data_IF_094835505140
#
_entry.id   IF_094835505140
#
_cell.length_a   1.000
_cell.length_b   1.000
_cell.length_c   1.000
_cell.angle_alpha   90.00
_cell.angle_beta   90.00
_cell.angle_gamma   90.00
#
_symmetry.space_group_name_H-M   'P 1'
#
loop_
_entity.id
_entity.type
_entity.pdbx_description
1 polymer ?
#
# COMPACT_ATOMS: atom_id res chain seq x y z
N UNK A 1 -28.49 2.48 7.58
CA UNK A 1 -26.85 2.17 6.79
C UNK A 1 -26.75 2.39 6.23
N UNK A 2 -26.23 3.81 5.99
CA UNK A 2 -25.41 4.34 4.94
C UNK A 2 -24.16 4.06 5.18
N UNK A 3 -23.68 2.87 4.63
CA UNK A 3 -22.38 2.58 4.82
C UNK A 3 -21.72 2.62 3.55
N UNK A 4 -21.14 4.14 3.12
CA UNK A 4 -20.64 4.45 2.14
C UNK A 4 -19.14 3.85 2.13
N UNK A 5 -19.29 3.08 1.13
CA UNK A 5 -18.80 1.77 0.75
C UNK A 5 -17.24 1.20 1.76
N UNK A 6 -17.53 0.27 2.26
CA UNK A 6 -16.62 -0.70 2.83
C UNK A 6 -15.48 -0.61 1.37
N UNK A 7 -14.02 -0.73 2.37
CA UNK A 7 -12.85 -0.66 1.48
C UNK A 7 -12.17 -1.76 2.04
N UNK A 8 -12.09 -2.11 3.43
CA UNK A 8 -11.50 -3.69 3.15
C UNK A 8 -11.97 -4.47 4.76
N UNK A 9 -11.83 -5.05 4.78
CA UNK A 9 -12.21 -6.31 5.79
C UNK A 9 -11.26 -7.57 6.43
N UNK A 10 -11.02 -7.61 7.70
CA UNK A 10 -10.76 -9.20 7.49
C UNK A 10 -11.31 -9.82 8.86
N UNK A 11 -11.23 -10.74 9.01
CA UNK A 11 -11.56 -11.49 10.60
C UNK A 11 -11.08 -11.96 11.58
N UNK A 12 -10.97 -11.54 12.25
CA UNK A 12 -10.22 -11.61 13.85
C UNK A 12 -10.78 -13.15 14.17
N UNK A 13 -9.77 -14.28 14.36
CA UNK A 13 -9.78 -15.56 15.16
C UNK A 13 -10.31 -15.19 16.65
N UNK A 14 -9.08 -14.93 16.64
CA UNK A 14 -8.50 -14.98 18.29
C UNK A 14 -9.82 -14.28 19.23
N UNK A 15 -10.29 -12.67 18.60
CA UNK A 15 -10.79 -12.49 20.05
C UNK A 15 -12.54 -12.77 18.86
N UNK A 16 -12.84 -13.51 17.84
CA UNK A 16 -14.13 -13.69 16.68
C UNK A 16 -14.62 -12.38 16.92
N UNK A 17 -14.05 -11.14 16.67
CA UNK A 17 -14.57 -10.08 15.60
C UNK A 17 -14.20 -9.81 14.11
N UNK A 18 -14.94 -9.31 13.62
CA UNK A 18 -14.80 -8.25 12.44
C UNK A 18 -14.40 -7.42 12.13
N UNK A 19 -13.52 -6.33 11.85
CA UNK A 19 -12.47 -5.26 11.76
C UNK A 19 -12.91 -4.85 10.14
N UNK A 20 -13.52 -3.80 9.91
CA UNK A 20 -14.01 -3.01 8.67
C UNK A 20 -13.23 -1.56 8.39
N UNK A 21 -12.62 -1.62 7.68
CA UNK A 21 -12.03 -0.24 7.21
C UNK A 21 -13.62 0.56 6.34
N UNK A 22 -14.39 1.54 6.20
CA UNK A 22 -15.09 2.42 5.73
C UNK A 22 -14.70 4.12 5.37
N UNK A 23 -15.37 4.68 4.86
CA UNK A 23 -15.67 5.59 4.48
C UNK A 23 -15.11 6.66 5.94
N UNK A 24 -14.53 7.40 6.27
CA UNK A 24 -13.87 8.07 7.56
C UNK A 24 -15.30 9.12 7.66
N UNK A 25 -15.97 9.56 8.69
CA UNK A 25 -17.06 10.41 9.18
C UNK A 25 -16.00 11.71 9.15
N UNK A 26 -16.66 12.73 9.14
CA UNK A 26 -16.16 14.30 9.64
C UNK A 26 -16.37 14.48 11.32
N UNK A 27 -15.58 13.93 11.90
CA UNK A 27 -15.32 13.93 13.67
C UNK A 27 -14.93 15.87 13.98
N UNK A 28 -15.06 15.72 15.17
CA UNK A 28 -14.72 16.90 15.82
C UNK A 28 -12.89 17.09 16.38
N UNK A 29 -12.35 18.02 16.07
CA UNK A 29 -10.96 17.85 16.47
C UNK A 29 -10.44 16.67 18.21
N UNK A 30 -11.93 16.40 19.46
CA UNK A 30 -11.44 15.52 20.11
C UNK A 30 -11.43 14.11 19.76
N UNK A 31 -11.73 14.14 18.26
CA UNK A 31 -12.29 12.05 17.88
C UNK A 31 -10.85 12.26 16.80
N UNK A 32 -10.34 12.91 16.82
CA UNK A 32 -9.27 12.87 15.37
C UNK A 32 -8.52 11.63 15.87
N UNK A 33 -8.19 11.22 16.70
CA UNK A 33 -7.49 9.95 16.96
C UNK A 33 -8.18 8.49 17.37
N UNK A 34 -9.54 8.93 16.87
CA UNK A 34 -10.45 7.20 16.91
C UNK A 34 -10.34 6.64 15.99
N UNK A 35 -11.00 5.20 16.38
CA UNK A 35 -11.01 4.63 15.22
C UNK A 35 -12.16 5.05 14.26
N UNK A 36 -13.40 5.54 15.05
CA UNK A 36 -14.32 6.35 13.99
C UNK A 36 -13.85 7.42 12.74
N UNK A 37 -12.76 8.28 13.05
CA UNK A 37 -12.19 9.20 12.70
C UNK A 37 -11.28 8.26 11.87
N UNK A 38 -10.78 7.18 11.45
CA UNK A 38 -10.15 6.81 10.82
C UNK A 38 -10.82 5.68 9.73
N UNK A 39 -12.30 5.68 9.95
CA UNK A 39 -13.30 4.69 9.10
C UNK A 39 -13.55 3.39 10.07
N UNK A 40 -12.67 3.06 11.12
CA UNK A 40 -12.65 1.57 11.19
C UNK A 40 -14.23 1.36 11.84
N UNK A 41 -14.47 0.31 12.16
CA UNK A 41 -15.39 -0.36 13.12
C UNK A 41 -15.13 -2.15 13.31
N UNK A 42 -15.47 -1.93 14.81
CA UNK A 42 -15.05 -3.68 14.69
C UNK A 42 -16.44 -4.66 15.57
N UNK A 43 -16.91 -5.52 14.88
CA UNK A 43 -18.09 -6.48 14.40
C UNK A 43 -17.79 -7.99 15.33
N UNK A 44 -19.03 -8.07 16.36
CA UNK A 44 -18.87 -9.64 17.01
C UNK A 44 -19.87 -10.41 16.63
N UNK A 45 -19.36 -11.68 15.63
CA UNK A 45 -20.68 -12.44 15.64
C UNK A 45 -21.47 -12.89 16.95
N UNK A 46 -22.62 -13.33 16.48
CA UNK A 46 -23.49 -13.99 17.67
C UNK A 46 -24.55 -14.73 17.13
N UNK A 47 -24.61 -15.66 18.24
CA UNK A 47 -25.83 -16.15 17.51
C UNK A 47 -27.02 -15.94 17.07
N UNK A 48 -27.73 -15.08 17.49
CA UNK A 48 -28.85 -14.79 17.22
C UNK A 48 -29.06 -13.54 16.74
N UNK A 49 -30.30 -13.47 16.03
CA UNK A 49 -30.36 -12.34 15.39
C UNK A 49 -29.95 -10.90 16.31
N UNK A 50 -29.76 -10.02 15.80
CA UNK A 50 -28.97 -9.23 14.47
C UNK A 50 -28.23 -10.26 14.06
N UNK A 51 -27.28 -11.21 14.66
CA UNK A 51 -26.50 -12.19 14.03
C UNK A 51 -24.68 -11.65 14.32
N UNK A 52 -24.97 -10.24 14.23
CA UNK A 52 -23.70 -9.50 14.13
C UNK A 52 -23.61 -8.15 15.22
N UNK A 53 -23.20 -7.80 16.22
CA UNK A 53 -22.99 -6.80 16.92
C UNK A 53 -21.79 -5.84 17.15
N UNK A 54 -22.00 -4.48 16.68
CA UNK A 54 -20.68 -3.55 16.73
C UNK A 54 -20.50 -3.44 17.54
N UNK A 55 -19.04 -3.64 17.88
CA UNK A 55 -18.42 -3.55 19.50
C UNK A 55 -17.71 -1.97 19.82
N UNK A 56 -17.19 -1.60 18.81
CA UNK A 56 -17.00 -0.41 18.46
C UNK A 56 -17.14 0.54 16.56
N UNK A 57 -17.52 1.58 17.05
CA UNK A 57 -17.27 2.66 18.36
C UNK A 57 -18.59 2.03 18.77
N UNK A 58 -18.72 2.46 20.29
CA UNK A 58 -19.53 2.05 21.27
C UNK A 58 -21.18 2.58 21.06
N UNK A 59 -21.76 2.37 21.18
CA UNK A 59 -23.27 3.18 20.98
C UNK A 59 -23.31 4.47 21.44
N UNK A 60 -22.66 4.57 22.55
CA UNK A 60 -22.51 6.34 23.29
C UNK A 60 -21.76 6.76 22.48
N UNK A 61 -20.52 6.73 21.93
CA UNK A 61 -19.29 7.06 20.91
C UNK A 61 -20.23 7.39 19.73
N UNK A 62 -20.98 6.34 19.55
CA UNK A 62 -21.89 7.04 18.19
C UNK A 62 -23.34 8.04 18.57
N UNK A 63 -23.73 8.02 19.25
CA UNK A 63 -24.71 8.42 19.38
C UNK A 63 -24.10 10.33 20.24
N UNK A 64 -22.38 10.74 20.54
CA UNK A 64 -21.58 11.51 20.74
C UNK A 64 -21.76 12.10 19.16
N UNK A 65 -21.16 11.32 18.37
CA UNK A 65 -21.15 11.89 16.62
C UNK A 65 -22.22 12.40 16.06
N UNK A 66 -23.36 11.35 16.34
CA UNK A 66 -24.45 12.14 15.72
C UNK A 66 -25.61 13.25 16.93
N UNK A 67 -25.06 13.24 18.07
CA UNK A 67 -25.68 14.17 18.66
C UNK A 67 -25.46 16.19 18.18
N UNK A 68 -24.40 16.24 17.65
CA UNK A 68 -23.58 16.97 16.90
C UNK A 68 -24.51 17.51 15.20
N UNK A 69 -25.53 18.51 15.86
CA UNK A 69 -26.27 19.29 14.64
C UNK A 69 -25.30 19.64 13.61
N UNK A 70 -26.60 19.39 12.45
CA UNK A 70 -25.50 19.83 10.85
C UNK A 70 -24.50 20.97 11.22
N UNK A 71 -24.98 21.83 12.04
CA UNK A 71 -23.79 23.26 12.02
C UNK A 71 -22.51 22.81 12.24
N UNK A 72 -22.40 21.30 13.57
CA UNK A 72 -20.94 21.02 14.13
C UNK A 72 -19.99 20.82 12.30
N UNK A 73 -20.71 20.10 10.74
CA UNK A 73 -19.72 19.71 9.63
C UNK A 73 -19.73 20.86 9.06
N UNK A 74 -19.76 22.08 9.34
CA UNK A 74 -19.39 23.06 8.97
C UNK A 74 -18.11 23.96 9.50
N UNK A 75 -18.04 23.37 10.82
CA UNK A 75 -16.55 23.89 11.78
C UNK A 75 -16.03 22.83 11.54
N UNK A 76 -16.18 21.62 11.43
CA UNK A 76 -14.47 20.33 10.89
C UNK A 76 -13.98 20.30 9.93
N UNK A 77 -13.11 21.17 10.22
CA UNK A 77 -12.02 21.68 9.71
C UNK A 77 -10.54 20.99 9.91
N UNK A 78 -10.92 19.76 10.73
CA UNK A 78 -9.77 18.19 10.32
C UNK A 78 -10.29 17.94 9.16
N UNK A 79 -8.45 17.74 8.46
CA UNK A 79 -8.36 17.03 7.64
C UNK A 79 -8.59 15.68 7.80
N UNK A 80 -9.40 15.03 6.72
CA UNK A 80 -10.12 13.97 6.94
C UNK A 80 -8.95 12.79 6.70
N UNK A 81 -8.98 11.41 7.68
CA UNK A 81 -7.63 10.69 7.36
C UNK A 81 -8.51 9.94 6.17
N UNK A 82 -7.62 9.57 4.79
CA UNK A 82 -8.11 8.68 3.72
C UNK A 82 -9.05 7.18 4.35
N UNK A 83 -9.55 6.68 3.98
CA UNK A 83 -10.00 5.37 3.55
C UNK A 83 -9.08 4.57 3.90
N UNK A 84 -9.40 3.88 4.77
CA UNK A 84 -7.95 2.31 5.39
C UNK A 84 -8.26 1.61 3.85
N UNK A 85 -7.12 1.73 2.87
CA UNK A 85 -7.13 0.79 1.85
C UNK A 85 -6.60 -0.61 2.21
N UNK A 86 -5.85 -1.16 3.26
CA UNK A 86 -5.41 -2.62 3.88
C UNK A 86 -5.73 -2.28 5.26
N UNK A 87 -5.71 -3.46 6.07
CA UNK A 87 -5.77 -4.07 7.30
C UNK A 87 -5.00 -4.96 7.19
N UNK A 88 -3.86 -5.49 8.36
CA UNK A 88 -3.04 -6.51 8.93
C UNK A 88 -3.21 -6.34 10.32
N UNK A 89 -3.45 -7.51 10.91
CA UNK A 89 -3.14 -8.31 12.46
C UNK A 89 -1.78 -8.78 12.40
N UNK A 90 -1.22 -8.37 13.46
CA UNK A 90 0.02 -8.75 14.18
C UNK A 90 -0.65 -10.46 14.68
N UNK A 91 0.65 -11.37 14.61
CA UNK A 91 0.85 -12.79 15.00
C UNK A 91 0.45 -13.35 15.95
N UNK A 92 0.72 -12.44 17.42
CA UNK A 92 0.22 -12.45 18.93
C UNK A 92 -1.31 -11.33 18.90
N UNK A 93 -2.21 -11.14 17.80
CA UNK A 93 -3.41 -10.45 18.01
C UNK A 93 -3.34 -9.40 18.89
N UNK A 94 -1.89 -8.58 18.82
CA UNK A 94 -2.05 -7.30 19.98
C UNK A 94 -2.37 -6.24 19.32
N UNK A 95 -1.94 -6.26 17.96
CA UNK A 95 -1.79 -4.92 17.04
C UNK A 95 -2.90 -5.06 15.66
N UNK A 96 -3.20 -4.47 15.08
CA UNK A 96 -3.96 -3.65 13.96
C UNK A 96 -2.88 -2.76 13.21
N UNK A 97 -2.26 -2.84 11.90
CA UNK A 97 -2.13 -1.80 11.50
C UNK A 97 -2.92 -1.64 10.02
N UNK A 98 -3.60 -0.47 10.07
CA UNK A 98 -4.12 0.17 8.78
C UNK A 98 -3.39 1.28 7.82
N UNK A 99 -3.60 0.59 6.54
CA UNK A 99 -2.99 1.72 5.68
C UNK A 99 -3.90 2.63 5.12
N UNK A 100 -3.90 3.51 5.28
CA UNK A 100 -4.66 4.45 4.62
C UNK A 100 -4.37 5.23 3.20
N UNK A 101 -4.81 5.04 2.64
CA UNK A 101 -5.19 6.09 1.10
C UNK A 101 -4.21 7.45 1.02
N UNK A 102 -3.90 8.57 2.04
CA UNK A 102 -3.37 9.44 2.67
C UNK A 102 -2.07 8.84 2.92
N UNK A 103 -1.60 8.27 2.69
CA UNK A 103 -0.32 7.33 2.82
C UNK A 103 -0.10 7.51 4.18
N UNK A 104 -0.64 7.39 5.18
CA UNK A 104 -1.11 7.27 7.02
C UNK A 104 -1.14 5.64 7.39
N UNK A 105 0.27 5.31 7.98
CA UNK A 105 -0.02 4.31 8.75
C UNK A 105 0.03 4.31 10.09
N UNK A 106 -1.81 3.65 10.76
CA UNK A 106 -1.89 3.54 12.15
C UNK A 106 -1.80 2.20 12.28
N UNK A 107 -1.21 2.19 14.35
CA UNK A 107 -1.42 1.08 14.99
C UNK A 107 -2.09 1.52 15.78
N UNK A 108 -3.00 0.29 16.29
CA UNK A 108 -4.54 0.33 17.12
C UNK A 108 -4.27 -0.58 17.95
N UNK A 109 -4.58 -1.29 19.06
CA UNK A 109 -4.49 -2.35 20.25
C UNK A 109 -5.96 -2.87 19.71
N UNK A 110 -5.46 -4.40 19.98
CA UNK A 110 -7.18 -5.03 19.12
C UNK A 110 -7.20 -5.82 20.93
N UNK A 111 -8.37 -6.08 21.17
CA UNK A 111 -10.03 -5.84 20.08
C UNK A 111 -10.39 -4.26 20.79
N UNK A 112 -9.64 -3.26 21.26
CA UNK A 112 -10.18 -1.83 21.65
C UNK A 112 -10.05 -1.03 20.90
N UNK A 113 -9.43 -1.19 19.77
CA UNK A 113 -9.68 0.19 18.33
C UNK A 113 -8.72 1.15 19.15
N UNK A 114 -7.61 1.12 20.03
CA UNK A 114 -7.23 2.44 20.62
C UNK A 114 -6.06 2.85 20.17
N UNK A 115 -5.67 4.27 19.41
CA UNK A 115 -4.94 4.56 18.43
C UNK A 115 -3.30 4.22 19.70
N UNK A 116 -2.53 3.48 19.09
CA UNK A 116 -1.26 3.02 19.57
C UNK A 116 -0.14 4.11 19.08
N UNK A 117 0.02 4.52 17.86
CA UNK A 117 0.70 5.23 16.55
C UNK A 117 -0.05 5.57 15.44
N UNK A 118 0.54 6.20 15.54
CA UNK A 118 0.20 7.37 13.69
C UNK A 118 1.49 7.95 13.03
N UNK A 119 1.74 7.70 11.51
CA UNK A 119 2.87 8.19 10.71
C UNK A 119 2.39 8.63 9.56
N UNK A 120 2.69 9.85 9.13
CA UNK A 120 2.30 10.03 8.00
C UNK A 120 4.21 10.14 7.14
N UNK A 121 3.83 8.87 5.71
CA UNK A 121 4.99 8.47 5.19
C UNK A 121 5.51 9.58 4.63
N UNK A 122 4.68 10.56 3.84
CA UNK A 122 4.98 11.66 3.34
C UNK A 122 5.80 12.90 3.94
N UNK A 123 5.69 12.81 5.11
CA UNK A 123 6.27 13.72 5.81
C UNK A 123 7.51 13.56 6.39
N UNK A 124 8.10 12.16 7.02
CA UNK A 124 8.91 11.61 7.21
C UNK A 124 10.25 11.92 6.60
N UNK A 125 10.05 11.47 4.85
CA UNK A 125 11.49 11.35 4.12
C UNK A 125 11.51 12.44 3.28
N UNK A 126 10.70 13.84 3.51
CA UNK A 126 10.67 14.91 3.00
C UNK A 126 12.27 15.93 3.57
N UNK A 127 13.03 15.27 4.53
CA UNK A 127 13.87 16.02 5.38
C UNK A 127 15.04 15.86 4.64
N UNK A 128 15.32 15.43 3.76
CA UNK A 128 16.52 14.95 2.90
C UNK A 128 16.99 15.66 2.03
N UNK A 129 17.76 16.16 1.62
CA UNK A 129 17.82 16.77 0.50
C UNK A 129 18.07 15.97 -1.14
N UNK A 130 17.39 16.42 -2.13
CA UNK A 130 17.60 16.67 -3.80
C UNK A 130 16.71 16.61 -4.47
N UNK A 131 16.56 17.56 -5.23
CA UNK A 131 15.73 18.45 -6.50
C UNK A 131 15.87 17.50 -7.46
N UNK A 132 16.08 15.86 -7.48
CA UNK A 132 16.23 14.89 -8.54
C UNK A 132 14.77 14.47 -8.43
N UNK A 133 14.24 13.94 -9.53
CA UNK A 133 13.03 13.50 -9.79
C UNK A 133 12.11 12.78 -8.87
N UNK A 134 11.26 13.09 -8.03
CA UNK A 134 10.98 12.45 -7.06
C UNK A 134 10.21 10.86 -7.20
N UNK A 135 10.83 10.37 -7.15
CA UNK A 135 10.32 8.29 -7.13
C UNK A 135 9.03 8.89 -6.31
N UNK A 136 7.83 8.51 -6.27
CA UNK A 136 6.88 8.10 -5.88
C UNK A 136 6.92 7.17 -4.78
N UNK A 137 7.75 7.79 -3.52
CA UNK A 137 7.56 6.42 -2.68
C UNK A 137 6.46 6.06 -1.59
N UNK A 138 5.34 6.37 -1.85
CA UNK A 138 4.19 6.18 -0.73
C UNK A 138 4.13 4.20 -1.11
N UNK A 139 3.80 4.14 0.06
CA UNK A 139 3.15 3.04 0.50
C UNK A 139 1.87 1.98 -0.14
N UNK A 140 2.64 1.21 -0.41
CA UNK A 140 1.48 0.65 -1.48
C UNK A 140 0.50 -0.91 -0.44
N UNK A 141 1.55 -2.02 0.32
CA UNK A 141 0.89 -2.58 1.06
C UNK A 141 1.58 -2.73 2.56
N UNK A 142 0.86 -3.25 3.60
CA UNK A 142 1.59 -3.47 4.85
C UNK A 142 1.40 -4.97 5.27
N UNK A 143 1.82 -5.11 6.08
CA UNK A 143 2.31 -6.92 6.83
C UNK A 143 2.74 -6.56 8.12
N UNK A 144 2.96 -8.12 8.84
CA UNK A 144 3.64 -8.67 9.95
C UNK A 144 5.06 -9.41 10.14
N UNK A 145 6.01 -8.73 10.14
CA UNK A 145 7.17 -10.03 10.34
C UNK A 145 7.30 -10.35 11.44
N UNK A 146 7.37 -9.51 12.53
CA UNK A 146 7.28 -9.80 14.00
C UNK A 146 5.91 -8.81 15.11
N UNK A 147 5.83 -8.96 16.07
CA UNK A 147 4.79 -8.16 16.33
C UNK A 147 4.99 -6.64 16.62
N UNK A 148 6.44 -6.65 17.13
CA UNK A 148 6.68 -5.16 16.67
C UNK A 148 7.25 -4.18 15.57
N UNK A 149 7.10 -5.50 14.62
CA UNK A 149 8.09 -4.95 13.34
C UNK A 149 7.43 -5.17 12.18
N UNK A 150 6.70 -4.03 11.66
CA UNK A 150 5.84 -3.64 10.44
C UNK A 150 6.96 -4.03 8.94
N UNK A 151 6.07 -4.57 8.23
CA UNK A 151 6.73 -4.57 6.55
C UNK A 151 6.10 -3.50 5.85
N UNK A 152 6.72 -2.77 5.05
CA UNK A 152 5.85 -1.81 4.18
C UNK A 152 6.73 -2.19 3.25
N UNK A 153 5.87 -2.10 2.13
CA UNK A 153 5.91 -1.66 0.72
C UNK A 153 5.80 -0.70 0.22
N UNK A 154 6.35 -0.13 -1.06
CA UNK A 154 6.30 1.27 -1.99
C UNK A 154 6.32 0.96 -2.90
N UNK A 155 5.53 2.25 -3.61
CA UNK A 155 5.20 2.31 -5.17
C UNK A 155 6.89 2.26 -5.70
N UNK A 156 8.00 2.64 -5.40
CA UNK A 156 9.12 2.57 -6.28
C UNK A 156 9.67 1.14 -5.72
N UNK A 157 8.64 0.58 -5.57
CA UNK A 157 9.44 -1.60 -5.31
C UNK A 157 10.23 -1.67 -4.38
N UNK A 158 10.52 -0.83 -3.54
CA UNK A 158 11.68 -1.10 -2.28
C UNK A 158 10.29 -1.51 -1.32
N UNK A 159 10.70 -2.84 -0.60
CA UNK A 159 10.34 -3.30 0.79
C UNK A 159 11.46 -3.02 2.34
N UNK A 160 10.80 -2.13 3.11
CA UNK A 160 11.12 -1.88 4.25
C UNK A 160 10.85 -2.68 5.66
N UNK A 161 11.36 -3.16 6.40
CA UNK A 161 10.76 -3.36 7.96
C UNK A 161 10.94 -1.84 9.17
N UNK A 162 10.07 -2.05 9.64
CA UNK A 162 10.31 -0.71 10.77
C UNK A 162 9.76 -1.36 11.99
N UNK A 163 10.39 -0.70 12.93
CA UNK A 163 9.78 -0.56 14.45
C UNK A 163 8.69 -0.42 14.63
N UNK A 164 7.57 -0.60 15.18
CA UNK A 164 6.16 0.39 15.35
C UNK A 164 5.91 1.35 16.15
N UNK A 165 7.30 1.16 17.32
CA UNK A 165 7.17 2.68 18.35
C UNK A 165 7.78 3.77 17.79
N UNK A 166 8.95 3.24 17.08
CA UNK A 166 9.69 4.25 16.56
C UNK A 166 9.80 4.93 14.99
N UNK A 167 9.17 4.07 14.33
CA UNK A 167 9.62 4.20 12.78
C UNK A 167 10.73 3.61 12.38
N UNK A 168 11.80 3.52 12.93
CA UNK A 168 12.76 3.47 12.74
C UNK A 168 13.04 2.11 11.32
N UNK A 169 13.14 2.39 10.40
CA UNK A 169 14.20 1.06 9.27
C UNK A 169 14.80 0.00 10.27
N UNK A 170 13.96 -0.92 10.64
CA UNK A 170 15.21 -2.27 11.00
C UNK A 170 15.95 -3.16 10.37
N UNK A 171 15.42 -3.04 8.95
CA UNK A 171 15.65 -3.67 7.88
C UNK A 171 14.96 -3.21 6.60
N UNK A 172 15.83 -3.52 5.33
CA UNK A 172 15.68 -3.35 3.82
C UNK A 172 16.20 -1.59 3.80
N UNK A 173 16.92 -1.21 4.54
CA UNK A 173 17.36 0.16 3.82
C UNK A 173 18.76 -0.48 2.81
N UNK A 174 18.03 0.22 1.53
CA UNK A 174 19.01 0.35 0.17
C UNK A 174 18.81 -1.31 -0.20
N UNK A 175 17.80 -1.99 0.06
CA UNK A 175 17.20 -3.86 -0.75
C UNK A 175 17.20 -3.14 -1.33
N UNK A 176 17.13 -4.02 -2.76
CA UNK A 176 17.17 -4.14 -4.20
C UNK A 176 15.94 -3.87 -4.58
N UNK A 177 15.28 -3.17 -5.52
CA UNK A 177 13.71 -2.69 -5.94
C UNK A 177 12.99 -3.75 -6.75
N UNK A 178 11.98 -4.18 -6.24
CA UNK A 178 10.98 -5.01 -6.72
C UNK A 178 10.62 -3.90 -7.80
N UNK A 179 9.91 -5.20 -9.12
CA UNK A 179 9.36 -4.65 -10.12
C UNK A 179 7.64 -4.40 -9.85
N UNK A 180 7.48 -3.15 -10.38
CA UNK A 180 6.04 -2.47 -9.97
C UNK A 180 5.75 -2.57 -8.52
N UNK A 181 4.56 -2.61 -8.13
CA UNK A 181 4.26 -2.40 -6.77
C UNK A 181 3.88 -3.78 -6.12
N UNK A 182 4.87 -3.94 -5.12
CA UNK A 182 4.85 -5.31 -4.45
C UNK A 182 3.67 -5.70 -3.52
N UNK A 183 3.29 -7.06 -3.61
CA UNK A 183 2.20 -7.16 -2.32
C UNK A 183 2.98 -8.27 -1.53
N UNK A 184 2.26 -7.95 -0.40
CA UNK A 184 3.34 -8.61 0.88
C UNK A 184 2.13 -9.64 1.53
N UNK A 185 2.46 -10.61 1.81
CA UNK A 185 2.24 -11.72 2.81
C UNK A 185 2.98 -12.27 3.75
N UNK A 186 2.20 -12.28 4.89
CA UNK A 186 3.37 -12.83 5.89
C UNK A 186 2.61 -14.49 6.33
N UNK A 187 2.68 -15.92 6.32
CA UNK A 187 2.41 -16.81 6.44
C UNK A 187 3.30 -17.51 7.99
N UNK A 188 2.57 -17.85 9.04
CA UNK A 188 3.03 -19.01 9.63
C UNK A 188 4.14 -20.41 9.38
N UNK A 189 3.76 -21.01 8.13
CA UNK A 189 4.71 -21.51 7.52
C UNK A 189 5.98 -21.60 6.78
N UNK A 190 6.29 -19.43 6.73
CA UNK A 190 7.33 -19.37 6.03
C UNK A 190 8.21 -18.79 6.85
N UNK A 191 9.57 -18.77 7.27
CA UNK A 191 10.36 -18.15 7.80
C UNK A 191 10.73 -16.66 7.42
N UNK A 192 9.47 -15.85 7.23
CA UNK A 192 9.95 -15.04 6.41
C UNK A 192 8.96 -14.01 5.81
N UNK A 193 8.61 -13.61 5.06
CA UNK A 193 7.63 -13.24 4.05
C UNK A 193 7.77 -13.12 2.75
N UNK A 194 6.26 -13.62 2.01
CA UNK A 194 6.22 -13.63 0.49
C UNK A 194 5.77 -12.51 -0.07
N UNK A 195 6.53 -11.83 -1.03
CA UNK A 195 6.64 -10.52 -2.20
C UNK A 195 6.00 -11.22 -3.48
N UNK A 196 4.79 -10.54 -4.04
CA UNK A 196 4.47 -10.72 -5.10
C UNK A 196 4.81 -9.10 -6.00
N UNK A 197 5.54 -9.67 -6.96
CA UNK A 197 6.29 -8.19 -7.66
C UNK A 197 5.66 -8.99 -9.11
N UNK A 198 5.13 -7.39 -10.17
CA UNK A 198 4.07 -7.77 -11.19
C UNK A 198 5.17 -6.42 -11.84
N UNK A 199 5.81 -7.29 -13.27
CA UNK A 199 6.33 -6.16 -14.24
C UNK A 199 5.54 -6.26 -15.61
N UNK A 200 5.65 -5.34 -15.97
CA UNK A 200 4.51 -5.05 -17.37
C UNK A 200 5.50 -4.18 -18.28
N UNK A 201 5.95 -5.32 -19.51
CA UNK A 201 6.06 -5.49 -20.68
C UNK A 201 5.50 -4.88 -21.55
N UNK A 202 5.80 -3.62 -21.94
CA UNK A 202 5.21 -2.95 -23.53
C UNK A 202 5.50 -3.98 -24.38
N UNK A 203 4.42 -5.06 -25.24
CA UNK A 203 4.76 -5.10 -26.51
C UNK A 203 4.21 -4.85 -27.44
N UNK A 204 5.45 -3.79 -27.88
CA UNK A 204 5.37 -3.24 -29.40
C UNK A 204 4.30 -4.44 -30.75
N UNK A 205 3.46 -4.06 -31.03
CA UNK A 205 2.79 -4.44 -32.38
C UNK A 205 4.58 -4.06 -33.49
N UNK A 206 4.42 -5.09 -34.13
CA UNK A 206 5.55 -4.31 -35.58
C UNK A 206 6.03 -3.52 -35.59
N UNK A 207 7.66 -3.57 -36.28
CA UNK A 207 7.83 -2.24 -35.89
C UNK A 207 8.29 -1.02 -37.16
N UNK A 208 7.48 -1.57 -37.97
CA UNK A 208 6.54 -0.68 -39.38
C UNK A 208 5.63 0.41 -37.99
N UNK A 209 5.05 0.23 -36.83
CA UNK A 209 4.43 1.27 -35.77
C UNK A 209 4.68 1.76 -35.07
N UNK A 210 5.80 1.63 -34.63
CA UNK A 210 7.02 2.44 -33.68
C UNK A 210 7.30 3.65 -33.59
N UNK A 211 7.17 4.08 -35.19
CA UNK A 211 8.11 5.08 -35.83
C UNK A 211 7.18 6.53 -35.03
N UNK A 212 5.99 6.36 -35.13
CA UNK A 212 5.00 7.34 -34.91
C UNK A 212 4.32 7.65 -33.79
N UNK A 213 4.60 7.20 -32.68
CA UNK A 213 4.24 7.22 -31.00
C UNK A 213 5.01 8.07 -30.45
N UNK A 214 6.38 8.49 -31.19
CA UNK A 214 7.41 9.83 -30.29
C UNK A 214 7.05 11.02 -29.64
N UNK A 215 5.89 11.44 -30.25
CA UNK A 215 5.70 12.84 -29.47
C UNK A 215 4.55 13.36 -30.08
N UNK A 216 3.26 13.03 -29.25
CA UNK A 216 1.97 13.41 -29.72
C UNK A 216 1.32 14.41 -28.99
N UNK A 217 1.38 15.55 -29.23
CA UNK A 217 0.97 16.92 -28.68
C UNK A 217 -0.57 16.92 -28.20
N UNK A 218 -1.01 17.70 -28.05
CA UNK A 218 -2.34 18.14 -27.60
C UNK A 218 -2.90 18.58 -28.98
N UNK A 219 -1.94 19.03 -29.56
CA UNK A 219 -2.40 19.71 -31.30
C UNK A 219 -2.69 19.04 -32.21
N UNK A 220 -1.90 17.31 -32.19
CA UNK A 220 -2.36 16.21 -32.92
C UNK A 220 -4.22 15.88 -32.80
N UNK A 221 -4.59 15.74 -31.28
CA UNK A 221 -5.50 15.26 -31.03
C UNK A 221 -7.13 16.16 -31.65
N UNK A 222 -6.50 16.98 -31.42
CA UNK A 222 -7.32 18.18 -32.29
C UNK A 222 -7.23 17.78 -33.78
N UNK A 223 -6.31 17.62 -34.52
CA UNK A 223 -6.18 17.33 -35.97
C UNK A 223 -6.99 16.26 -36.04
N UNK A 224 -6.75 14.83 -35.05
CA UNK A 224 -7.42 13.64 -35.42
C UNK A 224 -8.80 13.56 -35.51
N UNK A 225 -9.61 14.49 -34.94
CA UNK A 225 -10.87 14.74 -34.34
C UNK A 225 -11.40 15.30 -35.94
N UNK A 226 -10.82 16.56 -36.60
CA UNK A 226 -11.02 16.74 -37.52
C UNK A 226 -10.76 16.11 -38.80
N UNK A 227 -10.18 15.42 -38.48
CA UNK A 227 -9.46 14.28 -39.90
C UNK A 227 -10.92 13.53 -39.88
N UNK A 228 -10.83 12.52 -38.75
CA UNK A 228 -12.47 11.86 -38.17
C UNK A 228 -13.72 12.26 -38.54
N UNK A 229 -13.90 13.97 -38.65
CA UNK A 229 -15.03 14.64 -38.97
C UNK A 229 -15.15 14.51 -40.39
N UNK A 230 -14.08 14.95 -41.20
CA UNK A 230 -14.16 14.96 -43.13
C UNK A 230 -14.20 13.59 -43.27
N UNK A 231 -13.46 12.65 -43.12
CA UNK A 231 -13.93 11.18 -43.37
C UNK A 231 -15.45 10.86 -43.31
N UNK A 232 -15.96 11.05 -41.93
CA UNK A 232 -17.87 10.91 -42.26
C UNK A 232 -18.71 12.01 -43.02
N UNK A 233 -18.55 13.00 -43.41
CA UNK A 233 -18.84 13.71 -44.41
C UNK A 233 -18.66 12.99 -45.29
N UNK A 234 -17.37 13.09 -46.18
CA UNK A 234 -16.95 13.10 -47.53
C UNK A 234 -16.76 11.97 -48.07
N UNK A 235 -16.17 10.81 -46.68
CA UNK A 235 -15.87 9.39 -47.25
C UNK A 235 -14.85 8.87 -48.16
N UNK A 236 -13.94 10.51 -48.03
CA UNK A 236 -12.42 10.52 -49.19
C UNK A 236 -11.40 9.15 -48.13
N UNK A 237 -11.04 8.21 -48.98
CA UNK A 237 -9.83 7.62 -48.34
C UNK A 237 -8.47 8.46 -47.60
N UNK A 238 -8.06 9.38 -47.92
CA UNK A 238 -7.22 10.05 -47.51
C UNK A 238 -7.53 10.67 -46.47
N UNK A 239 -8.56 10.99 -45.74
CA UNK A 239 -8.80 11.28 -44.25
C UNK A 239 -9.29 10.32 -43.42
N UNK A 240 -9.15 8.85 -43.39
CA UNK A 240 -9.51 7.64 -43.07
C UNK A 240 -8.54 7.71 -41.68
N UNK A 241 -9.48 7.94 -40.78
CA UNK A 241 -8.85 7.11 -39.32
C UNK A 241 -7.81 6.40 -39.50
N UNK A 242 -6.54 6.50 -38.80
CA UNK A 242 -5.29 5.44 -38.90
C UNK A 242 -5.76 4.95 -37.96
N UNK A 243 -6.12 3.19 -38.09
CA UNK A 243 -6.26 2.21 -37.10
C UNK A 243 -5.23 2.35 -35.87
N UNK A 244 -6.14 2.70 -34.29
CA UNK A 244 -5.23 2.77 -33.06
C UNK A 244 -4.36 1.07 -32.97
N UNK A 245 -2.95 1.29 -33.02
CA UNK A 245 -2.07 0.16 -32.81
C UNK A 245 -2.59 -0.48 -31.79
N UNK A 246 -2.79 -1.69 -31.74
CA UNK A 246 -3.66 -2.69 -30.34
C UNK A 246 -2.02 -3.04 -29.12
N UNK A 247 -2.11 -2.18 -28.55
CA UNK A 247 -0.77 -2.34 -27.39
C UNK A 247 -0.99 -3.77 -26.86
N UNK A 248 -0.27 -4.32 -26.50
CA UNK A 248 -0.57 -5.51 -25.83
C UNK A 248 0.34 -5.26 -24.61
N UNK A 249 0.00 -5.81 -23.71
CA UNK A 249 0.56 -5.43 -22.37
C UNK A 249 1.00 -6.86 -21.82
N UNK A 250 1.57 -7.03 -21.59
CA UNK A 250 2.51 -8.45 -20.75
C UNK A 250 2.78 -8.12 -19.41
N UNK A 251 1.79 -9.44 -18.27
CA UNK A 251 2.14 -8.93 -17.37
C UNK A 251 3.04 -10.34 -17.15
N UNK A 252 4.18 -10.00 -16.00
CA UNK A 252 5.07 -11.10 -15.59
C UNK A 252 5.23 -10.79 -14.05
N UNK A 253 4.20 -12.01 -13.46
CA UNK A 253 4.14 -11.93 -12.05
C UNK A 253 4.84 -12.78 -11.17
N UNK A 254 5.89 -12.46 -10.30
CA UNK A 254 7.04 -13.68 -9.42
C UNK A 254 6.77 -13.22 -7.87
N UNK A 255 6.93 -14.70 -7.70
CA UNK A 255 6.49 -14.68 -6.28
C UNK A 255 8.23 -15.22 -5.46
N UNK A 256 8.79 -13.77 -4.63
CA UNK A 256 9.95 -14.10 -4.01
C UNK A 256 9.37 -14.21 -2.20
N UNK A 257 10.40 -15.57 -1.77
CA UNK A 257 10.06 -15.94 -0.58
C UNK A 257 11.34 -14.54 0.18
N UNK A 258 11.14 -13.89 1.13
CA UNK A 258 12.14 -12.89 1.79
C UNK A 258 12.46 -13.92 2.71
N UNK A 259 13.57 -14.40 3.30
CA UNK A 259 13.98 -14.83 4.48
C UNK A 259 15.13 -14.15 5.23
N UNK A 260 15.12 -14.34 6.78
CA UNK A 260 16.06 -14.00 7.52
C UNK A 260 17.07 -14.87 7.50
N UNK A 261 18.45 -14.54 7.49
CA UNK A 261 19.61 -15.17 7.24
C UNK A 261 20.58 -14.60 8.20
N UNK A 262 21.17 -15.38 8.69
CA UNK A 262 22.27 -15.20 9.60
C UNK A 262 23.28 -14.35 8.41
N UNK A 263 24.37 -13.42 9.36
CA UNK A 263 25.55 -13.07 8.39
C UNK A 263 26.48 -14.47 7.95
N UNK A 264 26.29 -14.98 8.75
CA UNK A 264 27.37 -16.48 8.32
C UNK A 264 26.87 -17.28 7.09
N UNK A 265 25.61 -17.55 6.98
CA UNK A 265 24.77 -18.02 6.29
C UNK A 265 24.62 -17.34 4.55
N UNK A 266 24.10 -16.15 4.95
CA UNK A 266 24.52 -15.05 4.12
C UNK A 266 26.02 -14.88 3.04
N UNK A 267 27.05 -14.84 4.08
CA UNK A 267 28.44 -15.21 3.79
C UNK A 267 28.15 -16.50 2.63
N UNK A 268 27.76 -17.77 3.19
CA UNK A 268 28.24 -19.04 2.67
C UNK A 268 27.43 -18.77 1.14
N UNK A 269 26.30 -18.66 1.07
CA UNK A 269 25.47 -18.20 -0.02
C UNK A 269 26.11 -17.55 -0.78
N UNK A 270 26.29 -16.54 -0.50
CA UNK A 270 27.06 -15.37 -1.60
C UNK A 270 28.43 -16.01 -1.95
N UNK A 271 29.51 -17.01 -1.20
CA UNK A 271 30.78 -17.79 -1.77
C UNK A 271 30.12 -18.82 -2.69
N UNK A 272 29.24 -19.66 -2.42
CA UNK A 272 28.16 -20.45 -3.51
C UNK A 272 27.86 -19.94 -4.61
N UNK A 273 27.41 -18.65 -4.58
CA UNK A 273 27.07 -17.92 -5.63
C UNK A 273 27.97 -17.00 -6.79
N UNK A 274 29.43 -17.43 -6.44
CA UNK A 274 30.44 -16.08 -6.84
C UNK A 274 30.50 -14.73 -6.76
N UNK A 275 29.84 -14.54 -5.50
CA UNK A 275 29.89 -12.82 -5.18
C UNK A 275 30.67 -12.86 -4.38
N UNK A 276 32.18 -12.73 -4.90
CA UNK A 276 33.04 -12.66 -3.70
C UNK A 276 33.45 -11.85 -2.81
N UNK A 277 33.36 -10.47 -3.86
CA UNK A 277 33.39 -8.74 -3.22
C UNK A 277 32.15 -8.67 -2.19
N UNK A 278 30.91 -9.38 -2.53
CA UNK A 278 30.05 -9.30 -0.87
C UNK A 278 29.96 -10.10 0.07
N UNK A 279 30.66 -11.12 -0.41
CA UNK A 279 31.44 -12.47 0.66
C UNK A 279 32.16 -11.74 1.43
N UNK A 280 33.14 -10.90 0.78
CA UNK A 280 34.65 -10.02 1.59
C UNK A 280 33.83 -9.18 2.65
N UNK A 281 33.13 -7.54 2.36
CA UNK A 281 32.44 -6.69 2.74
C UNK A 281 31.40 -7.81 4.41
N UNK A 282 30.87 -8.27 3.97
CA UNK A 282 30.38 -9.07 4.84
C UNK A 282 31.31 -9.82 5.93
N UNK A 283 32.52 -10.42 5.84
CA UNK A 283 33.43 -10.91 6.00
C UNK A 283 34.00 -9.42 7.19
N UNK A 284 34.55 -8.38 7.20
CA UNK A 284 34.89 -7.15 7.43
C UNK A 284 34.17 -6.69 8.06
N UNK A 285 32.74 -6.60 8.05
CA UNK A 285 31.67 -5.95 8.92
C UNK A 285 30.77 -7.01 9.98
N UNK A 286 30.90 -8.22 9.73
CA UNK A 286 30.67 -9.07 10.75
C UNK A 286 31.75 -9.56 11.59
N UNK A 287 32.98 -9.35 11.09
CA UNK A 287 33.98 -10.46 11.74
C UNK A 287 34.31 -11.84 11.18
N UNK A 288 33.97 -12.08 10.26
CA UNK A 288 33.70 -13.28 9.53
C UNK A 288 35.05 -13.87 9.24
N UNK A 289 35.79 -14.92 8.96
CA UNK A 289 36.88 -15.37 8.48
C UNK A 289 37.22 -14.91 6.99
N UNK A 290 37.76 -14.12 6.58
CA UNK A 290 38.01 -13.69 5.30
C UNK A 290 39.22 -14.47 4.39
N UNK A 291 40.01 -15.15 4.86
CA UNK A 291 41.11 -15.95 4.56
C UNK A 291 40.60 -17.07 4.09
#
# INVERSE_FOLDING_TARGET
>A
LNIDQISCAIYNKHFNILLLASQPQPTTTYFQDSCFSAGLSAWRMISEYPFYKMLFPSEEESKMLHAGGKLWKLFSFSKLQGVAVKLSVSQNNQFLASLHACNTIIIWLIPSLRMYRKWCVDETEASGQDVALKVDKAPVDIGWRQDEKLIVSRKDGSISVHHIETFEVCYGSGSELLSGYPRITSTEHFPGFVTLECDSILLSPSPEDSMYEAEKSIFDTSSEMIQNTIYYITDLETFQPKKKSVKVIQKVYRMIGVKSTTPEELFWRKLDSDEYTGALELAEEFGLNSD
#
